data_IF_395133329223
#
_entry.id   IF_395133329223
#
_cell.length_a   1.000
_cell.length_b   1.000
_cell.length_c   1.000
_cell.angle_alpha   90.00
_cell.angle_beta   90.00
_cell.angle_gamma   90.00
#
_symmetry.space_group_name_H-M   'P 1'
#
loop_
_entity.id
_entity.type
_entity.pdbx_description
1 polymer ?
#
# COMPACT_ATOMS: atom_id res chain seq x y z
N UNK A 1 47.39 37.43 -57.32
CA UNK A 1 46.75 38.08 -55.94
C UNK A 1 45.35 37.30 -55.20
N UNK A 2 45.66 37.03 -53.87
CA UNK A 2 46.48 37.04 -52.73
C UNK A 2 45.78 37.24 -51.42
N UNK A 3 46.34 36.39 -50.53
CA UNK A 3 46.15 36.39 -49.30
C UNK A 3 45.47 35.29 -48.84
N UNK A 4 45.36 34.27 -47.69
CA UNK A 4 45.90 34.44 -46.16
C UNK A 4 45.08 35.54 -45.58
N UNK A 5 45.05 34.35 -43.97
CA UNK A 5 44.62 34.70 -42.55
C UNK A 5 43.19 34.57 -42.36
N UNK A 6 42.74 34.02 -41.38
CA UNK A 6 43.13 33.28 -39.76
C UNK A 6 43.37 34.20 -39.02
N UNK A 7 42.71 33.33 -37.22
CA UNK A 7 42.67 33.93 -35.99
C UNK A 7 41.48 34.61 -35.98
N UNK A 8 41.30 34.97 -34.65
CA UNK A 8 41.27 33.68 -33.84
C UNK A 8 40.03 34.15 -32.63
N UNK A 9 39.94 32.65 -31.43
CA UNK A 9 39.25 32.63 -30.50
C UNK A 9 39.25 33.78 -29.16
N UNK A 10 38.32 33.65 -28.43
CA UNK A 10 37.75 32.87 -26.56
C UNK A 10 36.43 33.16 -26.97
N UNK A 11 35.62 32.73 -25.76
CA UNK A 11 35.66 31.57 -24.77
C UNK A 11 34.23 31.53 -24.02
N UNK A 12 34.45 30.33 -23.20
CA UNK A 12 33.33 29.97 -22.32
C UNK A 12 31.77 29.18 -23.03
N UNK A 13 30.63 28.62 -22.39
CA UNK A 13 31.20 27.31 -20.89
C UNK A 13 30.43 25.76 -21.27
N UNK A 14 30.78 25.27 -21.33
CA UNK A 14 31.61 24.01 -20.03
C UNK A 14 30.08 24.15 -19.25
N UNK A 15 28.98 23.21 -19.56
CA UNK A 15 28.51 22.39 -18.67
C UNK A 15 27.52 21.47 -19.96
N UNK A 16 28.43 20.20 -20.48
CA UNK A 16 28.24 19.38 -21.33
C UNK A 16 27.11 17.52 -20.27
N UNK A 17 26.22 17.59 -20.60
CA UNK A 17 24.96 16.26 -20.60
C UNK A 17 25.62 15.21 -19.70
N UNK A 18 26.61 15.08 -18.31
CA UNK A 18 27.21 13.95 -17.65
C UNK A 18 25.96 13.92 -16.29
N UNK A 19 25.24 14.72 -16.16
CA UNK A 19 24.42 14.43 -14.59
C UNK A 19 23.01 14.36 -15.45
N UNK A 20 22.56 14.08 -16.53
CA UNK A 20 21.06 14.12 -16.29
C UNK A 20 20.20 12.76 -17.09
N UNK A 21 21.15 11.85 -16.78
CA UNK A 21 21.17 10.62 -16.83
C UNK A 21 20.94 9.45 -15.11
N UNK A 22 21.15 10.60 -14.32
CA UNK A 22 21.78 9.79 -13.06
C UNK A 22 20.35 9.90 -12.20
N UNK A 23 19.28 10.20 -12.44
CA UNK A 23 18.38 10.84 -11.70
C UNK A 23 16.84 9.56 -12.07
N UNK A 24 16.91 9.24 -13.15
CA UNK A 24 15.65 8.77 -13.58
C UNK A 24 15.84 6.73 -13.60
N UNK A 25 16.35 6.45 -12.42
CA UNK A 25 16.47 4.74 -12.04
C UNK A 25 16.41 4.47 -10.88
N UNK A 26 15.29 5.31 -9.84
CA UNK A 26 14.76 4.63 -8.88
C UNK A 26 13.79 3.41 -9.68
N UNK A 27 14.71 2.42 -9.11
CA UNK A 27 14.13 1.42 -10.26
C UNK A 27 13.00 0.93 -9.78
N UNK A 28 12.00 0.27 -10.60
CA UNK A 28 10.87 -0.01 -10.39
C UNK A 28 10.75 -1.79 -9.06
N UNK A 29 11.84 -1.95 -9.15
CA UNK A 29 12.24 -2.80 -7.39
C UNK A 29 12.35 -1.99 -6.02
N UNK A 30 12.25 -0.41 -5.88
CA UNK A 30 12.09 0.14 -4.78
C UNK A 30 10.86 0.76 -4.48
N UNK A 31 10.03 0.36 -5.41
CA UNK A 31 8.71 1.09 -5.64
C UNK A 31 8.22 -0.06 -5.05
N UNK A 32 6.27 -0.04 -4.67
CA UNK A 32 5.45 -1.15 -4.73
C UNK A 32 4.82 -1.92 -5.85
N UNK A 33 4.78 -2.91 -5.92
CA UNK A 33 4.76 -3.59 -7.08
C UNK A 33 3.00 -3.29 -7.98
N UNK A 34 3.02 -3.51 -9.40
CA UNK A 34 1.87 -3.01 -9.80
C UNK A 34 0.93 -4.15 -9.60
N UNK A 35 1.11 -5.35 -9.03
CA UNK A 35 0.08 -6.12 -8.62
C UNK A 35 -0.72 -5.74 -7.15
N UNK A 36 0.27 -5.18 -6.03
CA UNK A 36 0.17 -5.05 -4.85
C UNK A 36 -0.26 -3.43 -5.39
N UNK A 37 -0.64 -2.53 -6.13
CA UNK A 37 -1.52 -1.24 -6.57
C UNK A 37 -2.68 -1.26 -7.29
N UNK A 38 -2.87 -2.95 -8.04
CA UNK A 38 -4.40 -3.24 -8.56
C UNK A 38 -5.16 -4.54 -7.33
N UNK A 39 -4.33 -4.61 -6.23
CA UNK A 39 -4.80 -5.34 -5.19
C UNK A 39 -6.12 -5.09 -4.47
N UNK A 40 -6.50 -3.58 -4.61
CA UNK A 40 -7.38 -2.72 -3.95
C UNK A 40 -8.55 -3.09 -4.18
N UNK A 41 -8.95 -3.63 -5.83
CA UNK A 41 -10.48 -3.88 -6.16
C UNK A 41 -11.18 -4.85 -5.94
N UNK A 42 -12.17 -3.94 -5.41
CA UNK A 42 -13.68 -4.75 -4.67
C UNK A 42 -14.07 -5.80 -4.53
N UNK A 43 -13.06 -7.04 -5.61
CA UNK A 43 -14.56 -8.04 -5.91
C UNK A 43 -14.41 -8.95 -4.38
N UNK A 44 -13.48 -9.22 -3.73
CA UNK A 44 -12.81 -9.44 -2.52
C UNK A 44 -12.52 -9.00 -1.56
N UNK A 45 -12.46 -7.92 -1.12
CA UNK A 45 -12.12 -6.66 0.23
C UNK A 45 -12.02 -7.71 1.19
N UNK A 46 -13.13 -8.64 1.66
CA UNK A 46 -12.52 -9.61 3.00
C UNK A 46 -10.96 -10.60 2.63
N UNK A 47 -11.06 -11.15 1.68
CA UNK A 47 -9.60 -11.58 1.39
C UNK A 47 -8.63 -11.06 1.48
N UNK A 48 -7.65 -12.25 0.86
CA UNK A 48 -6.09 -11.47 0.32
C UNK A 48 -6.31 -10.28 -0.80
N UNK A 49 -6.31 -9.25 -1.05
CA UNK A 49 -6.35 -8.34 -1.76
C UNK A 49 -5.90 -8.29 -2.87
N UNK A 50 -4.54 -9.23 -2.55
CA UNK A 50 -3.63 -9.63 -3.52
C UNK A 50 -3.60 -10.83 -4.71
N UNK A 51 -4.11 -12.14 -3.87
CA UNK A 51 -4.39 -13.41 -4.02
C UNK A 51 -3.30 -13.87 -5.25
N UNK A 52 -2.61 -13.59 -5.60
CA UNK A 52 -1.79 -13.79 -6.44
C UNK A 52 -0.30 -14.79 -5.26
N UNK A 53 -0.24 -14.27 -4.68
CA UNK A 53 0.34 -14.98 -3.77
C UNK A 53 1.88 -14.19 -2.94
N UNK A 54 2.99 -14.41 -3.34
CA UNK A 54 3.97 -13.47 -2.94
C UNK A 54 4.39 -12.57 -4.20
N UNK A 55 4.49 -11.56 -4.56
CA UNK A 55 4.88 -10.25 -5.62
C UNK A 55 6.35 -10.45 -5.98
N UNK A 56 7.01 -11.05 -5.18
CA UNK A 56 8.59 -10.76 -4.79
C UNK A 56 9.24 -12.11 -5.48
N UNK A 57 10.21 -12.55 -6.18
CA UNK A 57 11.30 -13.36 -6.21
C UNK A 57 11.71 -14.05 -4.77
N UNK A 58 11.78 -14.97 -5.01
CA UNK A 58 12.87 -16.02 -4.12
C UNK A 58 14.65 -14.99 -3.97
N UNK A 59 15.12 -14.34 -4.64
CA UNK A 59 16.20 -13.73 -4.53
C UNK A 59 16.02 -12.12 -4.22
N UNK A 60 14.43 -11.51 -3.97
CA UNK A 60 14.12 -10.11 -3.37
C UNK A 60 14.40 -10.44 -1.97
N UNK A 61 14.89 -9.46 -0.85
CA UNK A 61 14.99 -9.81 0.50
C UNK A 61 13.65 -9.67 0.65
N UNK A 62 12.82 -8.63 0.14
CA UNK A 62 11.29 -8.49 0.27
C UNK A 62 10.40 -9.41 0.28
N UNK A 63 11.12 -11.06 -0.37
CA UNK A 63 9.97 -12.17 -0.28
C UNK A 63 10.09 -12.74 1.12
N UNK A 64 11.06 -12.64 1.83
CA UNK A 64 10.74 -13.14 3.50
C UNK A 64 10.37 -12.34 3.91
N UNK A 65 10.06 -10.93 3.98
CA UNK A 65 9.90 -10.02 4.69
C UNK A 65 7.98 -10.26 4.54
N UNK A 66 7.60 -10.44 3.27
CA UNK A 66 6.47 -10.33 2.53
C UNK A 66 5.86 -12.04 2.97
N UNK A 67 6.66 -12.91 2.75
CA UNK A 67 6.44 -14.18 3.36
C UNK A 67 5.76 -14.40 5.17
N UNK A 68 6.33 -14.03 5.38
CA UNK A 68 6.25 -13.61 7.26
C UNK A 68 5.29 -12.82 7.48
N UNK A 69 5.13 -11.82 6.54
CA UNK A 69 4.05 -11.05 7.23
C UNK A 69 2.64 -11.64 6.46
N UNK A 70 2.43 -12.34 5.37
CA UNK A 70 1.41 -13.20 5.11
C UNK A 70 0.79 -14.04 6.54
N UNK A 71 2.11 -14.73 6.91
CA UNK A 71 2.06 -15.84 8.23
C UNK A 71 1.43 -15.17 9.01
N UNK A 72 1.54 -13.91 9.81
CA UNK A 72 1.43 -13.17 10.55
C UNK A 72 -0.07 -12.86 10.18
N UNK A 73 -0.37 -12.40 8.98
CA UNK A 73 -2.18 -12.18 8.37
C UNK A 73 -2.81 -13.03 8.70
N UNK A 74 -2.58 -14.34 8.12
CA UNK A 74 -3.42 -15.35 7.98
C UNK A 74 -3.91 -15.93 9.70
N UNK A 75 -2.44 -16.19 10.27
CA UNK A 75 -3.20 -16.24 11.99
C UNK A 75 -3.54 -14.92 12.49
N UNK A 76 -3.23 -13.63 12.49
CA UNK A 76 -4.57 -12.61 12.89
C UNK A 76 -5.93 -12.80 12.47
N UNK A 77 -5.91 -13.23 11.15
CA UNK A 77 -7.38 -13.31 10.61
C UNK A 77 -8.35 -14.63 11.37
N UNK A 78 -7.62 -15.33 11.54
CA UNK A 78 -8.67 -16.84 12.16
C UNK A 78 -8.59 -16.62 13.41
N UNK A 79 -7.61 -16.00 14.20
CA UNK A 79 -7.81 -15.05 15.82
C UNK A 79 -9.25 -13.88 15.67
N UNK A 80 -9.16 -13.03 14.57
CA UNK A 80 -10.55 -11.61 14.77
C UNK A 80 -11.49 -12.35 13.99
N UNK A 81 -11.80 -13.91 13.37
CA UNK A 81 -13.12 -14.27 13.21
C UNK A 81 -13.46 -15.25 14.02
N UNK A 82 -12.55 -15.53 15.24
CA UNK A 82 -12.81 -16.34 16.61
C UNK A 82 -13.45 -15.33 17.29
N UNK A 83 -12.81 -14.44 17.78
CA UNK A 83 -12.95 -13.57 18.33
C UNK A 83 -14.39 -12.73 18.02
N UNK A 84 -14.83 -12.48 16.81
CA UNK A 84 -16.02 -12.13 16.32
C UNK A 84 -17.41 -13.43 16.57
N UNK A 85 -16.96 -14.97 16.15
CA UNK A 85 -17.62 -15.66 16.63
C UNK A 85 -17.95 -15.62 17.96
N UNK A 86 -17.33 -15.70 18.97
CA UNK A 86 -17.44 -15.67 20.66
C UNK A 86 -18.18 -14.31 21.10
N UNK A 87 -17.78 -13.48 20.21
CA UNK A 87 -18.75 -11.72 20.72
C UNK A 87 -20.11 -12.02 19.93
N UNK A 88 -20.06 -12.66 19.21
CA UNK A 88 -21.66 -12.96 18.23
C UNK A 88 -22.31 -13.62 19.30
N UNK A 89 -21.84 -14.98 19.69
CA UNK A 89 -22.23 -16.24 20.71
C UNK A 89 -22.97 -15.66 22.04
N UNK A 90 -21.80 -14.74 22.46
CA UNK A 90 -22.15 -14.24 23.88
C UNK A 90 -22.91 -12.94 24.14
N UNK A 91 -22.92 -12.52 23.09
CA UNK A 91 -23.56 -11.04 23.01
C UNK A 91 -23.67 -10.70 21.65
N UNK A 92 -24.70 -11.06 20.93
CA UNK A 92 -25.16 -10.56 19.70
C UNK A 92 -25.38 -9.04 19.10
N UNK A 93 -24.80 -8.63 18.72
CA UNK A 93 -24.95 -7.32 18.10
C UNK A 93 -25.82 -7.26 16.78
N UNK A 94 -26.06 -6.09 16.50
CA UNK A 94 -26.69 -5.42 14.99
C UNK A 94 -25.80 -6.19 13.62
N UNK A 95 -26.45 -6.84 12.76
CA UNK A 95 -25.64 -7.19 11.44
C UNK A 95 -24.69 -6.03 11.26
N UNK A 96 -25.58 -4.33 10.89
CA UNK A 96 -24.37 -3.58 10.37
C UNK A 96 -22.75 -3.48 11.08
N UNK A 97 -23.37 -3.72 12.66
CA UNK A 97 -22.01 -3.48 13.40
C UNK A 97 -20.76 -4.40 13.02
N UNK A 98 -21.38 -5.90 12.64
CA UNK A 98 -21.22 -6.85 12.53
C UNK A 98 -19.76 -6.77 11.59
N UNK A 99 -20.63 -6.10 10.48
CA UNK A 99 -20.01 -5.35 8.73
C UNK A 99 -18.91 -4.72 9.08
N UNK A 100 -19.31 -3.53 10.25
CA UNK A 100 -18.19 -2.42 10.82
C UNK A 100 -16.78 -3.35 11.17
N UNK A 101 -16.87 -4.31 12.26
CA UNK A 101 -16.01 -4.63 12.87
C UNK A 101 -15.21 -5.89 11.97
N UNK A 102 -15.38 -6.29 11.31
CA UNK A 102 -14.97 -7.26 10.05
C UNK A 102 -14.18 -6.45 9.08
N UNK A 103 -14.96 -5.44 8.48
CA UNK A 103 -13.71 -4.30 7.82
C UNK A 103 -12.63 -3.72 8.35
N UNK A 104 -12.99 -3.12 9.69
CA UNK A 104 -11.91 -2.88 10.17
C UNK A 104 -10.84 -3.56 10.94
N UNK A 105 -11.08 -5.18 11.38
CA UNK A 105 -10.13 -5.90 11.58
C UNK A 105 -9.40 -6.29 10.08
N UNK A 106 -9.78 -6.53 9.30
CA UNK A 106 -9.75 -6.88 7.75
C UNK A 106 -8.75 -6.24 7.19
N UNK A 107 -9.12 -4.65 7.28
CA UNK A 107 -8.71 -3.73 6.61
C UNK A 107 -7.03 -3.42 7.94
N UNK A 108 -7.25 -3.71 9.07
CA UNK A 108 -6.02 -3.44 9.59
C UNK A 108 -4.73 -4.82 9.34
N UNK A 109 -5.33 -5.83 9.56
CA UNK A 109 -4.29 -7.15 8.84
C UNK A 109 -3.59 -6.97 7.96
N UNK A 110 -4.07 -6.57 6.36
CA UNK A 110 -3.45 -6.08 5.55
C UNK A 110 -2.83 -4.98 5.24
N UNK A 111 -3.05 -3.93 5.82
CA UNK A 111 -1.95 -3.05 6.01
C UNK A 111 -0.99 -3.37 6.70
N UNK A 112 -1.43 -3.91 7.66
CA UNK A 112 -0.17 -4.15 8.65
C UNK A 112 1.26 -5.10 7.85
N UNK A 113 0.47 -6.15 7.13
CA UNK A 113 1.12 -6.76 6.21
C UNK A 113 1.61 -6.15 4.60
N UNK A 114 1.11 -5.05 4.39
CA UNK A 114 1.43 -4.52 2.89
C UNK A 114 2.84 -3.25 3.73
N UNK A 115 2.36 -2.77 5.11
CA UNK A 115 4.01 -2.35 5.89
C UNK A 115 4.71 -2.72 5.80
N UNK A 116 4.73 -4.15 5.57
CA UNK A 116 6.02 -4.90 6.25
C UNK A 116 7.29 -4.73 5.10
N UNK A 117 6.92 -4.28 3.77
CA UNK A 117 7.83 -4.15 2.78
C UNK A 117 8.25 -2.47 2.33
N UNK A 118 7.25 -1.75 2.74
CA UNK A 118 7.18 -0.22 2.86
C UNK A 118 8.56 0.33 3.33
N UNK A 119 9.37 1.13 2.34
CA UNK A 119 10.37 1.20 2.32
C UNK A 119 10.60 3.37 2.09
N UNK A 120 11.30 4.49 1.88
CA UNK A 120 11.29 5.82 1.55
C UNK A 120 10.34 5.95 0.19
N UNK A 121 11.06 4.78 -1.04
CA UNK A 121 10.66 5.45 -2.22
C UNK A 121 9.22 4.76 -2.46
N UNK A 122 8.36 3.57 -1.40
CA UNK A 122 7.32 3.08 -1.58
C UNK A 122 6.14 3.50 -0.61
N UNK A 123 7.00 4.41 0.61
CA UNK A 123 6.01 5.27 0.89
C UNK A 123 4.75 6.62 0.69
N UNK A 124 4.81 6.62 -0.66
CA UNK A 124 3.53 7.37 -1.29
C UNK A 124 3.04 6.69 -1.92
N UNK A 125 3.19 5.35 -2.60
CA UNK A 125 2.43 4.28 -3.06
C UNK A 125 1.51 3.55 -1.97
N UNK A 126 2.14 3.58 -1.15
CA UNK A 126 1.51 2.83 0.19
C UNK A 126 0.17 3.89 0.62
N UNK A 127 0.55 4.95 1.16
CA UNK A 127 -0.73 5.81 1.39
C UNK A 127 -1.71 6.37 0.36
N UNK A 128 -1.33 5.76 -1.01
CA UNK A 128 -2.48 6.07 -2.17
C UNK A 128 -2.88 4.37 -2.43
N UNK A 129 -2.25 3.89 -1.93
CA UNK A 129 -2.72 1.98 -1.67
C UNK A 129 -3.98 2.11 -0.38
N UNK A 130 -3.52 2.55 0.82
CA UNK A 130 -4.40 2.83 1.99
C UNK A 130 -5.94 3.62 1.38
N UNK A 131 -5.39 4.67 0.57
CA UNK A 131 -6.29 5.50 0.48
C UNK A 131 -7.65 4.54 -0.45
N UNK A 132 -7.35 3.94 -1.97
CA UNK A 132 -7.88 3.53 -2.58
C UNK A 132 -8.51 2.20 -1.64
N UNK A 133 -8.17 1.36 -0.52
CA UNK A 133 -8.54 0.45 -0.43
C UNK A 133 -9.48 0.57 0.41
N UNK A 134 -9.61 2.04 1.11
CA UNK A 134 -10.52 2.56 1.89
C UNK A 134 -12.08 2.51 0.82
N UNK A 135 -11.76 3.02 -0.53
CA UNK A 135 -12.74 2.71 -1.70
C UNK A 135 -13.43 2.57 -1.63
N UNK A 136 -12.60 0.78 -2.06
CA UNK A 136 -12.73 -0.24 -2.20
C UNK A 136 -13.90 -1.01 -1.30
N UNK A 137 -13.50 -1.23 0.02
CA UNK A 137 -14.50 -1.47 0.95
C UNK A 137 -15.42 -0.91 0.99
N UNK A 138 -15.62 -0.01 1.04
CA UNK A 138 -16.92 0.94 0.78
C UNK A 138 -17.98 0.61 -0.21
N UNK A 139 -17.13 0.31 -1.67
CA UNK A 139 -18.20 -0.38 -2.90
C UNK A 139 -18.17 -1.38 -2.38
N UNK A 140 -17.24 -2.75 -2.26
CA UNK A 140 -17.98 -3.99 -1.69
C UNK A 140 -18.82 -4.45 -0.91
N UNK A 141 -18.94 -3.16 0.38
CA UNK A 141 -20.08 -3.47 1.23
C UNK A 141 -21.65 -3.14 0.85
N UNK A 142 -21.42 -2.05 -0.18
CA UNK A 142 -22.44 -0.97 -1.05
C UNK A 142 -23.04 -2.17 -2.01
N UNK A 143 -21.87 -2.92 -2.84
CA UNK A 143 -22.61 -3.90 -3.70
C UNK A 143 -23.10 -5.30 -2.83
N UNK A 144 -22.61 -5.71 -1.98
CA UNK A 144 -22.61 -7.14 -1.58
C UNK A 144 -23.95 -6.91 -0.06
N UNK A 145 -23.75 -5.92 0.82
CA UNK A 145 -25.13 -5.63 1.32
C UNK A 145 -25.88 -4.26 0.76
N UNK A 146 -26.52 -4.09 0.60
CA UNK A 146 -27.47 -2.80 -0.13
C UNK A 146 -28.50 -2.40 0.78
N UNK A 147 -28.93 -3.28 1.71
CA UNK A 147 -29.86 -3.45 2.68
C UNK A 147 -29.37 -2.31 4.06
N UNK A 148 -28.46 -2.41 3.98
CA UNK A 148 -27.43 -1.59 5.39
C UNK A 148 -26.77 -0.57 5.23
N UNK A 149 -27.45 0.58 5.76
CA UNK A 149 -26.08 2.35 5.64
C UNK A 149 -25.22 1.70 6.58
N UNK A 150 -24.58 1.71 6.41
CA UNK A 150 -22.91 1.83 7.13
C UNK A 150 -21.93 2.72 6.52
N UNK A 151 -22.09 3.38 5.74
CA UNK A 151 -21.38 4.22 4.91
C UNK A 151 -20.78 4.65 5.75
N UNK A 152 -21.34 6.05 6.18
CA UNK A 152 -20.69 7.21 7.16
C UNK A 152 -20.11 6.48 8.00
N UNK A 153 -20.34 5.33 8.88
CA UNK A 153 -19.38 4.82 10.19
C UNK A 153 -18.49 4.21 9.61
N UNK A 154 -18.78 3.13 8.63
CA UNK A 154 -17.54 2.67 8.15
C UNK A 154 -16.38 3.30 7.53
N UNK A 155 -17.23 4.28 6.28
CA UNK A 155 -15.87 5.48 5.96
C UNK A 155 -15.05 6.31 7.51
N UNK A 156 -15.72 6.87 8.25
CA UNK A 156 -15.16 7.34 8.93
C UNK A 156 -14.03 6.18 9.85
N UNK A 157 -14.20 4.98 10.25
CA UNK A 157 -13.82 4.10 10.87
C UNK A 157 -12.21 4.21 9.83
N UNK A 158 -12.63 3.37 8.27
CA UNK A 158 -11.37 2.98 7.41
C UNK A 158 -10.67 4.28 7.33
N UNK A 159 -11.33 5.41 7.05
CA UNK A 159 -9.96 6.87 6.91
C UNK A 159 -9.53 6.91 7.73
N UNK A 160 -9.94 6.90 9.35
CA UNK A 160 -9.19 6.76 10.49
C UNK A 160 -7.92 5.59 10.30
N UNK A 161 -8.35 4.42 9.75
CA UNK A 161 -7.48 3.34 9.81
C UNK A 161 -6.30 3.78 8.96
N UNK A 162 -6.48 4.18 7.60
CA UNK A 162 -5.74 4.56 6.38
C UNK A 162 -4.55 5.88 7.15
N UNK A 163 -5.55 6.50 8.11
CA UNK A 163 -4.79 7.69 8.73
C UNK A 163 -3.39 7.36 9.50
N UNK A 164 -4.12 6.03 10.29
CA UNK A 164 -3.52 5.34 11.21
C UNK A 164 -1.85 4.81 10.83
N UNK A 165 -2.19 4.10 9.66
CA UNK A 165 -1.55 3.36 9.18
C UNK A 165 -0.21 4.13 7.91
N UNK A 166 -0.85 5.24 7.60
CA UNK A 166 -0.16 5.67 6.89
C UNK A 166 1.17 6.87 7.98
N UNK A 167 0.56 7.10 8.78
CA UNK A 167 1.58 7.88 9.99
C UNK A 167 2.34 6.58 10.63
N UNK A 168 2.28 5.55 10.67
CA UNK A 168 3.40 4.15 11.27
C UNK A 168 4.17 4.18 10.46
N UNK A 169 3.84 4.45 8.75
CA UNK A 169 5.00 4.06 7.82
C UNK A 169 5.65 5.02 7.64
N UNK A 170 5.47 6.89 7.92
CA UNK A 170 6.04 7.66 7.34
C UNK A 170 7.11 7.49 9.07
N UNK A 171 6.70 7.63 10.36
CA UNK A 171 7.27 7.39 11.09
C UNK A 171 8.38 5.65 11.35
N UNK A 172 8.49 4.95 10.84
CA UNK A 172 9.11 3.60 10.19
C UNK A 172 10.22 4.12 9.39
N UNK A 173 10.18 4.98 8.44
CA UNK A 173 10.66 5.22 6.83
C UNK A 173 11.38 6.60 7.48
N UNK A 174 10.96 7.12 8.46
CA UNK A 174 11.82 8.37 9.36
C UNK A 174 13.06 7.81 9.70
N UNK A 175 12.97 6.94 11.25
CA UNK A 175 13.17 6.18 12.04
C UNK A 175 14.83 5.60 11.60
N UNK A 176 14.60 5.35 9.89
CA UNK A 176 15.52 4.10 9.13
C UNK A 176 16.68 4.99 8.67
N UNK A 177 17.27 6.02 9.04
CA UNK A 177 18.55 6.77 8.51
C UNK A 177 19.16 6.09 9.80
#
# INVERSE_FOLDING_TARGET
VVQTTRRLALTSDAFSNHDQHRLLIVSNFERFPDSLRLSAVARWSHRDPIEQGNPFSQKDSRHRMWHTATAYAEKALVRSDGELENTLRNKPKPYPTCVVILAVSRFDVWSRRALSIVRRPALLDYEQWLTMYVKHWLKYVKDTCPKIDVNDTMGTQLTARAKHWAGVARRRTLSGT
#
